data_IF_788339182758
#
_entry.id   IF_788339182758
#
_cell.length_a   1.000
_cell.length_b   1.000
_cell.length_c   1.000
_cell.angle_alpha   90.00
_cell.angle_beta   90.00
_cell.angle_gamma   90.00
#
_symmetry.space_group_name_H-M   'P 1'
#
loop_
_entity.id
_entity.type
_entity.pdbx_description
1 polymer ?
#
# COMPACT_ATOMS: atom_id res chain seq x y z
N UNK A 1 -5.74 -18.75 15.13
CA UNK A 1 -7.26 -19.48 15.11
C UNK A 1 -7.96 -19.27 16.80
N UNK A 2 -7.43 -19.81 17.80
CA UNK A 2 -7.88 -19.90 19.20
C UNK A 2 -8.82 -18.93 19.64
N UNK A 3 -7.66 -17.73 19.94
CA UNK A 3 -8.42 -16.41 19.89
C UNK A 3 -9.89 -15.74 19.66
N UNK A 4 -9.91 -16.25 17.77
CA UNK A 4 -10.79 -15.73 17.07
C UNK A 4 -12.07 -16.89 17.40
N UNK A 5 -12.04 -18.08 17.24
CA UNK A 5 -12.94 -19.06 17.61
C UNK A 5 -13.29 -19.02 18.75
N UNK A 6 -12.81 -18.51 19.90
CA UNK A 6 -13.31 -18.12 21.50
C UNK A 6 -14.36 -17.27 21.26
N UNK A 7 -13.55 -16.09 20.53
CA UNK A 7 -14.76 -14.45 20.40
C UNK A 7 -16.28 -14.81 19.89
N UNK A 8 -15.81 -15.92 18.49
CA UNK A 8 -17.39 -16.07 17.83
C UNK A 8 -18.01 -17.02 18.46
N UNK A 9 -17.44 -18.05 20.00
CA UNK A 9 -18.34 -18.88 20.44
C UNK A 9 -19.04 -17.92 21.82
N UNK A 10 -18.16 -16.65 22.41
CA UNK A 10 -18.14 -15.71 23.44
C UNK A 10 -19.81 -15.26 23.03
N UNK A 11 -19.73 -14.91 21.50
CA UNK A 11 -20.99 -14.19 20.62
C UNK A 11 -22.18 -14.83 20.46
N UNK A 12 -22.14 -16.16 20.13
CA UNK A 12 -22.92 -16.87 19.79
C UNK A 12 -22.84 -17.01 18.24
N UNK A 13 -22.17 -16.75 17.68
CA UNK A 13 -21.56 -16.85 16.21
C UNK A 13 -20.76 -18.16 15.53
N UNK A 14 -20.56 -18.68 14.82
CA UNK A 14 -19.61 -19.82 13.61
C UNK A 14 -17.95 -18.93 13.75
N UNK A 15 -17.09 -20.17 13.24
CA UNK A 15 -16.16 -19.81 12.55
C UNK A 15 -16.24 -19.52 11.32
N UNK A 16 -17.62 -19.45 10.68
CA UNK A 16 -17.82 -19.00 9.23
C UNK A 16 -18.32 -17.48 9.50
N UNK A 17 -18.35 -16.90 10.41
CA UNK A 17 -18.13 -15.03 10.51
C UNK A 17 -16.90 -14.50 10.17
N UNK A 18 -16.80 -13.19 10.27
CA UNK A 18 -16.07 -12.13 10.01
C UNK A 18 -16.45 -11.02 11.06
N UNK A 19 -15.17 -10.30 11.05
CA UNK A 19 -14.98 -8.89 12.35
C UNK A 19 -16.60 -8.33 11.97
N UNK A 20 -17.22 -8.49 11.17
CA UNK A 20 -18.20 -7.28 10.24
C UNK A 20 -19.08 -7.72 10.95
N UNK A 21 -19.11 -9.36 10.56
CA UNK A 21 -20.22 -10.02 10.92
C UNK A 21 -20.58 -9.54 12.67
N UNK A 22 -19.56 -10.14 13.89
CA UNK A 22 -19.40 -9.74 14.81
C UNK A 22 -20.10 -8.20 15.51
N UNK A 23 -19.38 -6.99 15.01
CA UNK A 23 -20.09 -5.55 14.87
C UNK A 23 -21.10 -5.51 14.48
N UNK A 24 -21.78 -6.06 13.47
CA UNK A 24 -22.94 -6.61 13.23
C UNK A 24 -24.39 -6.89 14.26
N UNK A 25 -23.76 -7.77 14.42
CA UNK A 25 -24.38 -8.84 15.69
C UNK A 25 -24.82 -7.74 17.19
N UNK A 26 -23.55 -7.09 17.77
CA UNK A 26 -23.40 -6.87 18.81
C UNK A 26 -23.82 -4.83 18.88
N UNK A 27 -23.64 -4.09 17.72
CA UNK A 27 -23.76 -2.93 17.35
C UNK A 27 -25.11 -2.75 17.11
N UNK A 28 -26.43 -1.94 17.46
CA UNK A 28 -27.54 -1.62 16.92
C UNK A 28 -27.35 -0.58 15.83
N UNK A 29 -26.37 0.39 15.99
CA UNK A 29 -26.30 1.21 14.72
C UNK A 29 -24.78 2.05 14.35
N UNK A 30 -24.17 0.83 13.69
CA UNK A 30 -22.94 0.72 13.56
C UNK A 30 -22.95 2.04 12.27
N UNK A 31 -21.46 2.68 12.60
CA UNK A 31 -21.45 3.71 11.36
C UNK A 31 -19.45 2.78 10.91
N UNK A 32 -19.62 2.36 9.47
CA UNK A 32 -18.22 1.55 8.69
C UNK A 32 -18.12 2.88 7.96
N UNK A 33 -16.43 2.57 7.41
CA UNK A 33 -15.84 3.28 6.73
C UNK A 33 -15.22 2.36 6.15
N UNK A 34 -15.12 2.24 4.48
CA UNK A 34 -14.71 1.36 3.79
C UNK A 34 -14.10 1.70 2.47
N UNK A 35 -13.03 1.59 2.51
CA UNK A 35 -12.34 1.68 1.09
C UNK A 35 -12.25 0.45 0.29
N UNK A 36 -12.34 0.22 -0.70
CA UNK A 36 -11.76 -1.59 -1.48
C UNK A 36 -10.36 -1.28 -1.54
N UNK A 37 -9.70 -0.08 -1.93
CA UNK A 37 -8.88 0.09 -2.24
C UNK A 37 -7.44 0.08 -1.28
N UNK A 38 -7.46 -0.21 -0.35
CA UNK A 38 -7.46 -0.35 1.04
C UNK A 38 -7.06 -1.80 1.28
N UNK A 39 -7.57 -2.49 0.59
CA UNK A 39 -8.08 -4.43 0.85
C UNK A 39 -6.39 -4.63 0.26
N UNK A 40 -5.35 -4.95 1.09
CA UNK A 40 -4.20 -5.30 1.26
C UNK A 40 -3.55 -6.93 1.34
N UNK A 41 -5.03 -7.57 1.78
CA UNK A 41 -4.45 -8.81 1.98
C UNK A 41 -5.73 -9.64 2.31
N UNK A 42 -5.69 -10.81 2.52
CA UNK A 42 -7.00 -11.94 2.53
C UNK A 42 -7.58 -11.67 3.44
N UNK A 43 -6.70 -10.60 4.86
CA UNK A 43 -7.71 -10.87 6.04
C UNK A 43 -8.60 -9.85 5.65
N UNK A 44 -8.52 -8.49 4.72
CA UNK A 44 -9.29 -7.88 4.27
C UNK A 44 -10.91 -8.64 3.67
N UNK A 45 -11.84 -7.28 3.97
CA UNK A 45 -13.04 -8.20 3.53
C UNK A 45 -13.09 -7.04 2.11
N UNK A 46 -13.22 -8.07 1.75
CA UNK A 46 -13.13 -7.76 -0.34
C UNK A 46 -15.01 -7.04 -0.66
N UNK A 47 -14.89 -6.12 -1.43
CA UNK A 47 -16.15 -5.39 -1.71
C UNK A 47 -17.43 -5.88 -1.88
N UNK A 48 -17.17 -7.71 -2.76
CA UNK A 48 -18.27 -8.21 -2.97
C UNK A 48 -18.57 -8.82 -2.04
N UNK A 49 -18.02 -9.12 -0.77
CA UNK A 49 -18.36 -9.74 0.40
C UNK A 49 -19.04 -8.98 1.41
N UNK A 50 -17.93 -7.30 1.18
CA UNK A 50 -19.01 -6.05 1.88
C UNK A 50 -20.50 -6.21 2.10
N UNK A 51 -20.75 -5.92 -0.15
CA UNK A 51 -21.96 -5.74 -0.21
C UNK A 51 -23.27 -6.65 0.19
N UNK A 52 -22.86 -7.96 -0.93
CA UNK A 52 -23.26 -9.30 0.06
C UNK A 52 -24.10 -9.49 1.74
N UNK A 53 -23.17 -9.02 2.26
CA UNK A 53 -23.37 -8.88 3.94
C UNK A 53 -24.44 -7.80 4.39
N UNK A 54 -24.18 -6.56 3.47
CA UNK A 54 -24.81 -5.31 3.88
C UNK A 54 -25.94 -5.67 3.26
N UNK A 55 -26.44 -6.61 2.36
CA UNK A 55 -27.87 -6.84 1.44
C UNK A 55 -28.73 -7.42 2.30
N UNK A 56 -27.69 -8.59 3.08
CA UNK A 56 -28.32 -9.31 4.29
C UNK A 56 -28.52 -8.34 5.40
N UNK A 57 -28.20 -7.31 5.81
CA UNK A 57 -28.32 -6.99 6.86
C UNK A 57 -29.66 -5.39 6.67
N UNK A 58 -30.25 -5.11 5.28
CA UNK A 58 -31.39 -4.40 4.88
C UNK A 58 -32.61 -4.98 5.78
N UNK A 59 -32.64 -6.14 5.53
CA UNK A 59 -33.69 -6.75 6.34
C UNK A 59 -34.03 -6.67 7.71
N UNK A 60 -32.97 -6.28 8.34
CA UNK A 60 -32.76 -5.77 9.42
C UNK A 60 -32.88 -4.65 10.07
N UNK A 61 -32.27 -3.76 9.51
CA UNK A 61 -32.33 -2.35 9.61
C UNK A 61 -31.85 -1.73 8.36
N UNK A 62 -32.20 0.04 8.73
CA UNK A 62 -31.96 0.61 7.77
C UNK A 62 -30.70 1.06 7.15
N UNK A 63 -30.34 0.78 6.13
CA UNK A 63 -28.92 1.24 5.47
C UNK A 63 -28.64 2.58 4.68
N UNK A 64 -28.09 3.23 4.51
CA UNK A 64 -27.35 4.37 4.36
C UNK A 64 -26.17 3.95 3.94
N UNK A 65 -26.04 4.65 2.18
CA UNK A 65 -24.29 4.98 2.06
C UNK A 65 -24.04 6.57 1.68
N UNK A 66 -22.95 6.69 2.06
CA UNK A 66 -22.22 8.33 1.54
C UNK A 66 -20.93 8.14 1.12
N UNK A 67 -20.88 8.83 -0.24
CA UNK A 67 -19.44 8.06 -0.32
C UNK A 67 -18.59 9.88 -0.19
N UNK A 68 -17.95 9.59 0.35
CA UNK A 68 -17.08 10.80 0.81
C UNK A 68 -15.81 11.11 -0.41
N UNK A 69 -16.23 12.26 -1.32
CA UNK A 69 -15.70 12.57 -2.74
C UNK A 69 -14.67 13.85 -2.68
N UNK A 70 -14.27 14.13 -1.70
CA UNK A 70 -13.27 15.65 -1.43
C UNK A 70 -12.12 14.30 -0.50
N UNK A 71 -10.69 14.54 -1.26
CA UNK A 71 -9.90 14.14 -1.31
C UNK A 71 -9.04 15.87 -0.53
N UNK A 72 -8.29 15.78 1.06
CA UNK A 72 -8.52 17.15 1.89
C UNK A 72 -6.22 17.03 2.03
N UNK A 73 -6.20 15.64 1.41
CA UNK A 73 -4.68 14.87 2.20
C UNK A 73 -3.60 15.13 1.22
N UNK A 74 -3.73 14.71 0.43
CA UNK A 74 -2.84 14.89 -0.98
C UNK A 74 -3.15 16.38 -1.74
N UNK A 75 -1.95 16.89 -1.47
CA UNK A 75 -1.49 18.27 -2.71
C UNK A 75 -2.27 17.92 -4.16
N UNK A 76 -1.95 16.51 -4.34
CA UNK A 76 -2.23 16.40 -5.94
C UNK A 76 -3.93 16.42 -5.98
N UNK A 77 -4.50 16.01 -5.25
CA UNK A 77 -6.21 15.98 -4.96
C UNK A 77 -6.56 14.59 -5.83
N UNK A 78 -7.69 14.67 -6.22
CA UNK A 78 -8.63 13.67 -7.01
C UNK A 78 -7.81 13.25 -8.24
N UNK A 79 -7.09 14.08 -9.19
CA UNK A 79 -6.59 13.76 -9.87
C UNK A 79 -5.54 13.13 -10.26
N UNK A 80 -4.31 13.52 -8.91
CA UNK A 80 -3.42 12.31 -8.85
C UNK A 80 -4.07 11.21 -8.24
N UNK A 81 -5.17 10.88 -7.35
CA UNK A 81 -4.97 9.72 -6.83
C UNK A 81 -5.63 8.32 -8.04
N UNK A 82 -6.47 9.47 -8.71
CA UNK A 82 -6.61 8.80 -9.96
C UNK A 82 -5.82 8.14 -11.16
N UNK A 83 -4.76 9.09 -11.47
CA UNK A 83 -3.42 9.15 -12.30
C UNK A 83 -2.68 7.77 -11.83
N UNK A 84 -2.86 7.94 -10.06
CA UNK A 84 -1.92 6.63 -9.61
C UNK A 84 -2.57 5.10 -10.07
N UNK A 85 -3.88 5.37 -9.71
CA UNK A 85 -4.77 3.91 -9.81
C UNK A 85 -4.54 3.65 -11.62
N UNK A 86 -4.98 4.35 -12.52
CA UNK A 86 -4.48 4.63 -13.90
C UNK A 86 -2.82 3.65 -14.50
N UNK A 87 -1.88 4.44 -13.50
CA UNK A 87 -0.38 3.77 -14.23
C UNK A 87 -0.75 2.14 -13.16
N UNK A 88 -1.30 2.52 -12.12
CA UNK A 88 -1.05 0.40 -11.67
C UNK A 88 -1.72 0.15 -12.20
N UNK A 89 -3.01 -0.01 -12.96
CA UNK A 89 -3.54 -0.79 -13.61
C UNK A 89 -3.57 -0.82 -15.14
N UNK A 90 -2.02 0.06 -15.32
CA UNK A 90 -1.84 -0.47 -16.82
C UNK A 90 -3.21 0.60 -17.98
N UNK A 91 -3.75 1.46 -17.41
CA UNK A 91 -4.83 2.07 -17.92
C UNK A 91 -4.82 3.21 -18.40
N UNK A 92 -3.67 4.18 -18.01
CA UNK A 92 -3.12 5.65 -18.15
C UNK A 92 -2.55 6.22 -19.28
N UNK A 93 -3.86 6.85 -20.36
CA UNK A 93 -3.93 7.51 -21.23
C UNK A 93 -2.96 8.24 -22.02
N UNK A 94 -2.57 9.67 -20.80
CA UNK A 94 -1.32 10.41 -21.00
C UNK A 94 -0.59 10.99 -19.91
N UNK A 95 0.80 11.93 -19.76
CA UNK A 95 1.85 12.19 -19.24
C UNK A 95 0.57 13.18 -18.56
N UNK A 96 0.42 13.33 -17.31
CA UNK A 96 -0.34 14.37 -15.69
C UNK A 96 1.14 15.30 -15.28
N UNK A 97 0.70 16.23 -14.69
CA UNK A 97 1.27 17.33 -14.46
C UNK A 97 0.77 17.58 -13.30
N UNK A 98 0.60 18.19 -11.88
CA UNK A 98 0.01 18.28 -10.69
C UNK A 98 0.75 19.83 -10.35
N UNK A 99 0.07 20.67 -9.94
CA UNK A 99 0.73 22.32 -9.79
C UNK A 99 1.59 21.93 -8.67
N UNK A 100 0.86 21.71 -7.60
CA UNK A 100 1.06 21.54 -6.09
C UNK A 100 1.64 20.68 -5.55
N UNK A 101 1.75 19.27 -6.48
CA UNK A 101 2.43 18.08 -6.34
C UNK A 101 3.53 17.24 -6.46
N UNK A 102 4.80 17.02 -6.20
CA UNK A 102 5.76 16.42 -6.79
C UNK A 102 5.83 15.27 -7.30
N UNK A 103 5.32 14.90 -8.26
CA UNK A 103 5.66 13.33 -8.59
C UNK A 103 6.35 12.94 -9.79
N UNK A 104 7.57 11.96 -9.49
CA UNK A 104 8.86 11.76 -9.87
C UNK A 104 9.39 10.33 -9.79
N UNK A 105 9.96 9.69 -11.39
CA UNK A 105 10.23 8.85 -11.07
C UNK A 105 11.94 9.08 -11.17
N UNK A 106 12.91 8.41 -10.34
CA UNK A 106 14.72 8.32 -10.44
C UNK A 106 14.80 6.95 -10.64
N UNK A 107 15.74 7.51 -11.12
CA UNK A 107 16.64 6.15 -12.10
C UNK A 107 18.18 5.44 -11.28
N UNK A 108 18.53 6.81 -10.33
CA UNK A 108 19.48 6.38 -9.82
C UNK A 108 19.23 6.39 -8.00
N UNK A 109 19.56 5.32 -7.67
CA UNK A 109 19.29 4.87 -5.94
C UNK A 109 19.69 6.05 -4.85
N UNK A 110 21.10 6.18 -5.37
CA UNK A 110 21.97 7.10 -4.54
C UNK A 110 21.23 8.21 -4.24
N UNK A 111 21.06 9.16 -5.33
CA UNK A 111 20.36 10.33 -5.41
C UNK A 111 18.54 10.19 -5.15
N UNK A 112 18.06 9.49 -5.22
CA UNK A 112 16.80 8.74 -4.39
C UNK A 112 17.17 9.42 -2.62
N UNK A 113 18.30 7.70 -2.12
CA UNK A 113 18.36 8.39 -0.96
C UNK A 113 18.86 9.32 -0.62
N UNK A 114 19.62 10.18 -1.46
CA UNK A 114 20.13 11.86 -0.53
C UNK A 114 19.28 12.31 -0.63
N UNK A 115 18.02 12.73 -1.76
CA UNK A 115 17.08 13.48 -1.72
C UNK A 115 16.12 13.08 -0.85
N UNK A 116 16.01 12.27 -0.78
CA UNK A 116 15.21 11.60 0.95
C UNK A 116 15.59 12.22 2.28
N UNK A 117 17.02 12.12 2.33
CA UNK A 117 17.34 13.15 3.40
C UNK A 117 17.60 14.24 3.96
N UNK A 118 18.06 15.13 2.36
CA UNK A 118 17.60 16.52 2.37
C UNK A 118 16.00 16.83 2.69
N UNK A 119 15.25 16.11 2.13
CA UNK A 119 13.66 16.71 2.34
C UNK A 119 13.63 16.10 3.75
N UNK A 120 14.00 15.39 4.41
CA UNK A 120 13.52 14.77 5.98
C UNK A 120 14.20 16.05 6.79
N UNK A 121 15.56 16.85 6.40
CA UNK A 121 15.55 18.12 7.31
C UNK A 121 15.12 19.74 6.83
N UNK A 122 14.35 19.41 5.39
CA UNK A 122 13.61 20.54 5.25
C UNK A 122 11.92 20.73 5.92
N UNK A 123 11.64 19.33 5.80
CA UNK A 123 9.90 19.09 6.41
C UNK A 123 9.44 18.27 7.39
N UNK A 124 10.28 17.33 8.00
CA UNK A 124 10.35 15.92 8.05
C UNK A 124 9.00 15.14 7.85
N UNK A 125 9.32 14.18 8.69
CA UNK A 125 7.95 13.24 7.92
C UNK A 125 7.79 12.56 6.61
N UNK A 126 9.44 12.52 5.94
CA UNK A 126 9.64 11.99 4.78
C UNK A 126 10.46 10.61 5.11
N UNK A 127 9.57 9.46 4.71
CA UNK A 127 10.34 7.72 4.43
C UNK A 127 10.39 7.39 3.66
N UNK A 128 11.04 6.75 3.30
CA UNK A 128 11.52 5.32 2.47
C UNK A 128 10.56 4.39 2.68
N UNK A 129 9.42 3.43 2.00
CA UNK A 129 8.57 2.82 2.12
C UNK A 129 8.70 1.90 0.61
N UNK A 130 8.61 0.16 1.01
CA UNK A 130 8.21 -0.30 -0.70
C UNK A 130 7.48 -1.35 -0.04
N UNK A 131 6.93 -1.96 -1.23
CA UNK A 131 6.40 -3.45 -1.43
C UNK A 131 7.04 -4.26 -0.98
N UNK A 132 6.58 -5.77 -0.40
CA UNK A 132 7.33 -7.07 0.23
C UNK A 132 8.04 -7.69 -0.92
N UNK A 133 8.88 -6.84 -1.34
CA UNK A 133 9.86 -7.38 -2.35
C UNK A 133 11.05 -8.32 -1.98
N UNK A 134 11.60 -8.56 -0.65
CA UNK A 134 12.83 -8.82 -0.34
C UNK A 134 12.18 -9.35 1.31
N UNK A 135 13.15 -10.69 1.53
CA UNK A 135 13.04 -11.48 2.61
C UNK A 135 13.28 -10.34 3.47
N UNK A 136 12.97 -10.69 5.17
CA UNK A 136 13.25 -10.23 5.83
C UNK A 136 14.08 -10.49 6.95
N UNK A 137 15.53 -10.68 6.95
CA UNK A 137 16.43 -11.56 7.82
C UNK A 137 16.84 -10.56 8.68
N UNK A 138 16.85 -9.36 8.76
CA UNK A 138 16.91 -8.60 9.99
C UNK A 138 16.05 -8.43 11.02
N UNK A 139 15.68 -9.05 11.11
CA UNK A 139 14.04 -9.49 11.80
C UNK A 139 14.50 -9.59 13.25
N UNK A 140 15.32 -11.16 13.07
CA UNK A 140 16.11 -11.30 14.51
C UNK A 140 17.25 -11.05 14.49
N UNK A 141 18.12 -10.68 13.60
CA UNK A 141 19.23 -9.87 13.83
C UNK A 141 19.86 -8.57 12.98
N UNK A 142 20.24 -7.40 14.07
CA UNK A 142 19.98 -6.40 13.24
C UNK A 142 21.58 -5.88 13.18
N UNK A 143 21.89 -6.82 12.64
CA UNK A 143 23.42 -6.65 11.76
C UNK A 143 23.46 -7.08 10.62
N UNK A 144 22.46 -7.90 10.04
CA UNK A 144 22.15 -8.17 8.44
C UNK A 144 21.67 -7.09 7.65
N UNK A 145 21.37 -6.89 6.67
CA UNK A 145 20.42 -5.81 5.70
C UNK A 145 19.31 -6.34 4.90
N UNK A 146 18.35 -6.12 4.85
CA UNK A 146 17.55 -6.99 4.31
C UNK A 146 17.48 -6.54 2.64
N UNK A 147 17.80 -5.48 2.05
CA UNK A 147 17.30 -4.99 0.94
C UNK A 147 18.81 -4.45 0.30
N UNK A 148 19.19 -3.99 -0.90
CA UNK A 148 20.55 -4.13 -1.72
C UNK A 148 19.72 -3.50 -3.21
N UNK A 149 20.00 -2.08 -3.15
CA UNK A 149 20.03 -1.80 -4.63
C UNK A 149 20.83 -0.65 -4.69
N UNK A 150 21.78 -0.90 -5.52
CA UNK A 150 22.79 -0.36 -6.39
C UNK A 150 24.08 -0.48 -5.20
N UNK A 151 24.37 -1.48 -4.60
CA UNK A 151 25.63 -1.55 -3.45
C UNK A 151 24.78 -1.15 -2.08
N UNK A 152 23.75 0.06 -2.40
CA UNK A 152 23.19 0.77 -0.68
C UNK A 152 22.39 -0.19 0.06
N UNK A 153 22.72 -0.58 1.13
CA UNK A 153 21.83 -1.37 2.36
C UNK A 153 21.27 -0.63 2.81
N UNK A 154 19.95 -1.11 3.08
CA UNK A 154 18.72 -0.97 3.91
C UNK A 154 18.39 -2.31 4.87
N UNK A 155 17.94 -1.77 6.09
CA UNK A 155 17.04 -2.84 6.74
C UNK A 155 15.55 -2.36 6.39
N UNK A 156 14.59 -3.22 6.60
CA UNK A 156 12.82 -2.96 6.58
C UNK A 156 12.82 -2.59 8.29
N UNK A 157 11.56 -1.94 8.32
CA UNK A 157 11.39 -0.94 9.12
C UNK A 157 11.47 -2.08 11.05
N UNK A 158 11.53 -1.38 12.06
CA UNK A 158 12.35 -2.31 13.19
C UNK A 158 11.29 -2.94 13.76
N UNK A 159 9.98 -1.76 13.62
CA UNK A 159 8.72 -2.17 14.48
C UNK A 159 7.79 -1.77 13.82
N UNK A 160 6.35 -1.93 13.99
CA UNK A 160 5.44 -1.66 12.79
C UNK A 160 4.69 -0.86 13.26
N UNK A 161 3.96 -0.82 14.96
CA UNK A 161 3.47 0.50 15.84
C UNK A 161 4.17 1.49 15.82
N UNK A 162 3.87 2.68 15.44
CA UNK A 162 4.81 4.02 16.01
C UNK A 162 6.25 4.35 14.79
N UNK A 163 6.05 3.19 13.88
CA UNK A 163 7.55 3.31 13.22
C UNK A 163 7.50 4.58 12.29
N UNK A 164 6.83 5.17 12.17
CA UNK A 164 6.97 6.49 11.33
C UNK A 164 7.53 7.67 12.07
N UNK A 165 7.09 7.63 13.39
CA UNK A 165 7.83 8.53 14.29
C UNK A 165 8.92 8.03 14.90
N UNK A 166 9.25 7.12 14.50
CA UNK A 166 10.55 6.45 15.13
C UNK A 166 12.34 7.17 14.66
N UNK A 167 13.12 7.12 15.70
CA UNK A 167 14.19 8.33 15.22
C UNK A 167 14.99 7.43 13.72
N UNK A 168 14.79 5.64 13.98
CA UNK A 168 15.70 4.85 13.01
C UNK A 168 14.63 5.12 11.75
N UNK A 169 13.64 5.27 11.69
CA UNK A 169 13.03 4.87 10.00
C UNK A 169 13.38 6.08 9.05
N UNK A 170 14.39 6.94 9.20
CA UNK A 170 14.74 7.26 8.07
C UNK A 170 15.99 6.74 7.32
N UNK A 171 16.15 5.57 8.52
CA UNK A 171 17.43 4.85 8.04
C UNK A 171 16.86 3.45 7.47
N UNK A 172 15.61 3.07 7.97
CA UNK A 172 15.10 2.03 7.51
C UNK A 172 13.88 2.39 6.50
N UNK A 173 13.55 1.06 5.38
CA UNK A 173 11.93 1.24 4.62
C UNK A 173 11.29 0.55 5.21
N UNK A 174 9.92 1.47 5.10
CA UNK A 174 8.95 1.32 5.98
C UNK A 174 7.70 -0.01 4.82
N UNK A 175 7.24 -0.69 5.42
CA UNK A 175 6.14 -2.15 4.39
C UNK A 175 5.00 -0.77 4.83
N UNK A 176 3.67 -1.74 3.83
CA UNK A 176 2.29 -1.45 3.87
C UNK A 176 1.75 -1.22 5.36
N UNK A 177 2.13 -2.44 6.07
CA UNK A 177 1.49 -2.51 7.53
C UNK A 177 2.29 -1.34 8.27
N UNK A 178 3.12 -0.79 8.33
CA UNK A 178 4.09 -0.04 9.33
C UNK A 178 3.56 1.90 8.98
N UNK A 179 3.19 1.83 7.65
CA UNK A 179 2.58 2.81 7.16
C UNK A 179 1.42 3.37 7.05
N UNK A 180 0.58 2.47 7.17
CA UNK A 180 -0.97 2.46 6.73
C UNK A 180 -1.34 3.50 7.94
N UNK A 181 -2.26 4.54 7.77
CA UNK A 181 -2.96 5.40 8.55
C UNK A 181 -2.22 6.71 9.04
N UNK A 182 -0.87 6.54 8.54
CA UNK A 182 0.14 8.09 8.36
C UNK A 182 -0.09 8.48 7.08
N UNK A 183 0.27 9.89 7.27
CA UNK A 183 0.57 10.56 6.08
C UNK A 183 2.29 11.27 5.86
N UNK A 184 2.57 11.26 4.86
CA UNK A 184 4.17 12.18 4.68
C UNK A 184 4.19 12.89 3.99
N UNK A 185 5.51 14.05 4.88
CA UNK A 185 5.44 14.88 3.54
C UNK A 185 6.19 14.64 2.53
N UNK A 186 6.65 13.75 2.27
CA UNK A 186 7.19 13.00 0.91
C UNK A 186 7.42 11.63 1.10
N UNK A 187 6.69 11.21 0.53
CA UNK A 187 7.04 9.48 -0.01
C UNK A 187 8.03 8.91 -0.65
N UNK A 188 9.10 8.04 -0.16
CA UNK A 188 10.14 7.61 -1.22
C UNK A 188 9.46 6.06 -1.56
N UNK A 189 8.88 5.80 -2.24
CA UNK A 189 8.69 4.70 -2.90
C UNK A 189 9.59 3.86 -3.48
N UNK A 190 9.65 2.54 -3.33
CA UNK A 190 10.28 1.63 -3.95
C UNK A 190 9.55 0.70 -4.48
N UNK A 191 9.52 0.24 -5.84
CA UNK A 191 8.77 -0.50 -6.60
C UNK A 191 9.28 -1.24 -6.62
N UNK A 192 9.68 -3.17 -5.83
CA UNK A 192 10.52 -3.97 -6.22
C UNK A 192 10.36 -5.26 -7.19
N UNK A 193 10.89 -5.96 -6.99
CA UNK A 193 10.76 -6.95 -8.47
C UNK A 193 9.62 -7.70 -8.07
N UNK A 194 8.86 -7.73 -7.23
CA UNK A 194 7.39 -8.32 -7.04
C UNK A 194 6.54 -8.00 -8.14
N UNK A 195 6.71 -6.42 -8.43
CA UNK A 195 6.25 -5.80 -9.38
C UNK A 195 6.63 -5.42 -11.25
N UNK A 196 6.30 -5.79 -11.82
CA UNK A 196 6.41 -5.87 -13.31
C UNK A 196 5.69 -5.45 -13.97
N UNK A 197 6.25 -5.05 -15.75
CA UNK A 197 5.58 -4.65 -16.57
C UNK A 197 5.69 -5.56 -18.05
N UNK A 198 4.56 -6.27 -18.44
CA UNK A 198 4.61 -7.07 -19.54
C UNK A 198 4.66 -6.55 -21.05
N UNK A 199 5.39 -5.99 -21.74
CA UNK A 199 5.46 -5.01 -23.05
C UNK A 199 4.70 -5.71 -24.09
N UNK A 200 4.32 -7.14 -23.98
CA UNK A 200 4.00 -7.79 -25.22
C UNK A 200 2.25 -8.09 -24.84
N UNK A 201 1.63 -8.43 -23.60
CA UNK A 201 0.65 -7.96 -23.54
C UNK A 201 -0.02 -6.64 -22.72
N UNK A 202 1.18 -5.86 -23.18
CA UNK A 202 0.83 -3.84 -22.17
C UNK A 202 -0.01 -4.16 -21.19
N UNK A 203 0.32 -4.86 -19.89
CA UNK A 203 0.07 -5.33 -18.61
C UNK A 203 0.88 -5.29 -17.41
N UNK A 204 0.70 -4.74 -16.00
CA UNK A 204 0.89 -5.06 -15.02
C UNK A 204 1.21 -6.18 -14.96
N UNK A 205 1.99 -6.50 -14.74
CA UNK A 205 2.49 -8.29 -14.34
C UNK A 205 3.07 -8.12 -12.58
N UNK A 206 2.89 -9.46 -11.78
CA UNK A 206 3.79 -9.50 -10.61
C UNK A 206 5.03 -11.23 -10.74
N UNK A 207 5.41 -10.79 -9.78
CA UNK A 207 5.90 -12.70 -9.62
C UNK A 207 6.11 -12.73 -8.29
N UNK A 208 5.27 -14.05 -7.67
CA UNK A 208 4.53 -14.04 -6.28
C UNK A 208 5.88 -14.54 -5.79
N UNK A 209 6.87 -15.23 -6.15
CA UNK A 209 8.01 -16.03 -5.84
C UNK A 209 9.34 -14.86 -5.10
N UNK A 210 8.62 -13.28 -5.69
CA UNK A 210 9.57 -12.17 -5.10
C UNK A 210 8.65 -11.55 -3.99
N UNK A 211 7.48 -12.02 -3.58
CA UNK A 211 6.48 -11.06 -2.98
C UNK A 211 6.56 -12.22 -1.24
N UNK A 212 7.21 -11.60 -0.28
CA UNK A 212 7.89 -11.91 1.19
C UNK A 212 6.78 -11.90 2.29
N UNK A 213 5.95 -11.33 1.22
CA UNK A 213 4.68 -11.39 2.59
C UNK A 213 3.86 -12.76 2.87
N UNK A 214 4.30 -13.40 3.53
CA UNK A 214 3.54 -14.64 3.75
C UNK A 214 2.24 -15.05 3.82
N UNK A 215 1.40 -14.22 5.01
CA UNK A 215 0.05 -13.63 5.09
C UNK A 215 -0.59 -13.30 4.08
N UNK A 216 0.00 -12.41 3.61
CA UNK A 216 -0.67 -11.89 2.48
C UNK A 216 -0.62 -13.34 0.88
N UNK A 217 0.39 -14.02 1.29
CA UNK A 217 -0.18 -14.85 0.12
C UNK A 217 -0.54 -16.47 -0.02
N UNK A 218 -0.41 -16.47 0.97
CA UNK A 218 -0.70 -18.50 1.70
C UNK A 218 -2.15 -18.53 1.01
N UNK A 219 -3.14 -17.76 0.69
CA UNK A 219 -4.01 -18.37 0.40
C UNK A 219 -4.95 -17.74 -0.96
N UNK A 220 -3.98 -17.05 -1.72
CA UNK A 220 -4.82 -16.73 -2.38
C UNK A 220 -4.29 -16.72 -4.02
N UNK A 221 -5.07 -16.58 -5.30
CA UNK A 221 -4.70 -16.99 -6.77
C UNK A 221 -3.53 -15.68 -7.03
N UNK A 222 -3.29 -16.11 -8.46
CA UNK A 222 -2.37 -14.92 -8.89
C UNK A 222 -3.42 -13.51 -9.06
N UNK A 223 -4.23 -13.43 -9.69
CA UNK A 223 -5.14 -12.31 -9.70
C UNK A 223 -5.20 -11.55 -8.95
N UNK A 224 -5.69 -12.33 -7.78
CA UNK A 224 -5.87 -11.92 -6.09
C UNK A 224 -4.85 -11.12 -5.34
N UNK A 225 -3.75 -11.86 -5.92
CA UNK A 225 -2.34 -11.09 -5.54
C UNK A 225 -1.95 -10.15 -6.28
N UNK A 226 -2.46 -9.93 -7.37
CA UNK A 226 -2.07 -9.18 -8.12
C UNK A 226 -2.50 -8.06 -8.16
N UNK A 227 -3.94 -8.22 -7.73
CA UNK A 227 -4.98 -7.11 -7.05
C UNK A 227 -4.34 -6.10 -5.64
N UNK A 228 -4.32 -7.21 -4.71
CA UNK A 228 -3.16 -6.80 -3.23
C UNK A 228 -2.27 -6.10 -3.45
N UNK A 229 -1.06 -6.58 -4.67
CA UNK A 229 0.12 -5.92 -4.27
C UNK A 229 -0.32 -4.40 -5.55
N UNK A 230 -1.23 -4.39 -6.25
CA UNK A 230 -1.49 -3.24 -6.84
C UNK A 230 -2.26 -1.93 -5.89
N UNK A 231 -2.84 -2.51 -5.24
CA UNK A 231 -3.75 -1.94 -3.50
C UNK A 231 -2.58 -1.68 -2.84
N UNK A 232 -1.70 -2.32 -2.65
CA UNK A 232 -0.30 -1.79 -1.39
C UNK A 232 0.62 -0.96 -2.55
N UNK A 233 0.38 -0.45 -3.52
CA UNK A 233 1.31 0.60 -3.98
C UNK A 233 0.81 1.69 -4.20
N UNK A 234 -0.77 1.49 -4.52
CA UNK A 234 -2.10 2.69 -4.31
C UNK A 234 -1.55 3.31 -3.32
N UNK A 235 -1.74 2.64 -2.02
CA UNK A 235 -1.58 2.95 -0.71
C UNK A 235 -0.22 4.02 -0.63
N UNK A 236 0.66 2.89 -0.99
CA UNK A 236 1.85 3.43 -0.54
C UNK A 236 2.77 5.03 -1.24
N UNK A 237 2.30 4.81 -2.84
CA UNK A 237 2.06 6.14 -3.53
C UNK A 237 1.64 7.28 -3.31
N UNK A 238 -0.07 7.12 -2.14
CA UNK A 238 -1.26 8.22 -1.88
C UNK A 238 -0.90 8.29 -0.49
N UNK A 239 0.24 8.43 -0.16
CA UNK A 239 0.92 8.99 1.62
C UNK A 239 1.63 9.79 1.44
N UNK A 240 1.97 10.32 0.32
CA UNK A 240 2.86 11.57 0.38
C UNK A 240 1.37 12.64 0.16
N UNK A 241 2.17 13.78 1.09
CA UNK A 241 0.79 15.33 0.97
C UNK A 241 1.41 16.21 0.06
N UNK A 242 2.92 16.06 0.12
CA UNK A 242 3.57 17.29 -0.98
C UNK A 242 4.19 16.60 -2.16
N UNK A 243 4.50 15.07 -1.90
CA UNK A 243 5.34 14.60 -2.84
C UNK A 243 5.18 13.54 -3.14
N UNK A 244 5.42 12.08 -4.13
CA UNK A 244 5.71 10.76 -3.94
C UNK A 244 7.05 10.57 -5.03
N UNK A 245 8.43 10.46 -4.30
CA UNK A 245 9.17 10.03 -5.71
C UNK A 245 9.54 8.33 -5.48
N UNK A 246 9.24 7.79 -7.02
CA UNK A 246 9.55 6.48 -7.27
C UNK A 246 10.61 6.16 -7.85
N UNK A 247 11.30 4.61 -7.12
CA UNK A 247 12.67 4.25 -8.10
C UNK A 247 11.98 2.59 -7.91
N UNK A 248 11.98 2.45 -9.00
CA UNK A 248 11.58 1.01 -9.58
C UNK A 248 12.78 -0.06 -10.23
N UNK A 249 12.60 -0.67 -9.67
CA UNK A 249 13.82 -2.45 -9.72
C UNK A 249 13.24 -2.82 -11.05
N UNK A 250 12.22 -2.97 -11.74
CA UNK A 250 12.06 -3.61 -13.01
C UNK A 250 12.18 -2.71 -14.10
N UNK A 251 12.88 -3.07 -14.97
CA UNK A 251 13.26 -2.37 -15.99
C UNK A 251 12.34 -2.01 -16.90
N UNK A 252 11.33 -3.05 -17.36
CA UNK A 252 10.10 -2.88 -17.89
C UNK A 252 9.26 -1.69 -17.66
N UNK A 253 8.69 -2.13 -16.13
CA UNK A 253 7.99 -1.17 -15.48
C UNK A 253 8.04 0.17 -15.34
N UNK A 254 9.66 0.18 -15.17
CA UNK A 254 10.66 1.50 -14.79
C UNK A 254 10.23 2.30 -16.61
N UNK A 255 10.23 1.47 -17.76
CA UNK A 255 9.99 2.50 -18.73
C UNK A 255 8.78 2.05 -19.30
N UNK A 256 7.94 1.78 -18.60
CA UNK A 256 6.28 2.13 -18.53
C UNK A 256 5.85 3.22 -17.89
N UNK A 257 6.35 3.29 -16.89
CA UNK A 257 6.18 4.76 -15.67
C UNK A 257 6.85 6.03 -16.31
N UNK A 258 8.24 5.68 -16.95
CA UNK A 258 8.92 7.01 -17.49
C UNK A 258 8.20 7.97 -18.71
N UNK A 259 7.13 7.03 -18.98
CA UNK A 259 6.02 7.47 -20.13
C UNK A 259 5.36 8.73 -19.79
N UNK A 260 4.73 8.83 -18.32
CA UNK A 260 3.77 9.12 -17.55
C UNK A 260 4.16 9.83 -16.56
N UNK A 261 5.60 9.72 -16.23
CA UNK A 261 6.28 10.52 -14.86
C UNK A 261 7.50 10.83 -15.42
N UNK A 262 7.46 12.24 -14.78
CA UNK A 262 8.81 12.74 -15.48
C UNK A 262 10.08 11.84 -14.85
N UNK A 263 11.01 11.58 -15.20
CA UNK A 263 12.53 11.06 -15.04
C UNK A 263 13.31 11.77 -14.82
N UNK A 264 13.98 11.66 -13.49
CA UNK A 264 15.18 12.45 -13.05
C UNK A 264 16.59 12.22 -12.40
#
# INVERSE_FOLDING_TARGET
MGAFKKNCEKIGLTIESDELDWILHQCKCPVLFYDEMQVVGPSGIDVSRFHKKMEIEQAKRMITYYNLFTQMRVNGGNDYIEYVKNILSGTVGEKKYFENYEFKLMTDFKAFSDLMYQKEEEVQLVRMVAGYAWEWISKNDKTVFDIEIQGIKKQWNHCTEGWVHSKEAINEVGCIHSTQGYDLNYAFIILGDEIGYDPVKKEIMIRPENYYDQNGKKTVGYEELKEYIQHIYYVLMTRGIRGSYLYVCDQELRKYISQYVDTV
#
